data_IF_684802745706
#
_entry.id   IF_684802745706
#
_cell.length_a   1.000
_cell.length_b   1.000
_cell.length_c   1.000
_cell.angle_alpha   90.00
_cell.angle_beta   90.00
_cell.angle_gamma   90.00
#
_symmetry.space_group_name_H-M   'P 1'
#
loop_
_entity.id
_entity.type
_entity.pdbx_description
1 polymer ?
#
# COMPACT_ATOMS: atom_id res chain seq x y z
N UNK A 1 12.61 13.93 -5.54
CA UNK A 1 13.70 13.88 -6.23
C UNK A 1 13.82 12.40 -5.75
N UNK A 2 14.00 11.39 -6.89
CA UNK A 2 13.66 10.37 -6.87
C UNK A 2 14.63 9.28 -7.62
N UNK A 3 14.19 7.98 -7.26
CA UNK A 3 14.77 7.21 -8.10
C UNK A 3 15.81 7.61 -9.40
N UNK A 4 17.10 7.64 -8.94
CA UNK A 4 18.36 7.50 -9.89
C UNK A 4 19.11 6.28 -10.48
N UNK A 5 19.43 6.47 -11.91
CA UNK A 5 20.14 5.05 -12.14
C UNK A 5 21.69 5.37 -11.91
N UNK A 6 22.50 4.24 -11.96
CA UNK A 6 23.95 4.54 -11.71
C UNK A 6 24.07 4.18 -13.01
N UNK A 7 25.69 4.91 -13.36
CA UNK A 7 25.90 5.32 -14.71
C UNK A 7 26.41 3.49 -15.32
N UNK A 8 25.61 3.35 -16.51
CA UNK A 8 26.43 2.21 -17.50
C UNK A 8 26.43 1.00 -16.87
N UNK A 9 25.76 0.45 -16.99
CA UNK A 9 25.38 -1.05 -17.63
C UNK A 9 24.24 -1.20 -18.44
N UNK A 10 24.89 -1.90 -19.72
CA UNK A 10 23.99 -2.23 -20.48
C UNK A 10 23.83 -4.04 -20.47
N UNK A 11 22.94 -3.87 -19.38
CA UNK A 11 22.71 -5.17 -19.23
C UNK A 11 20.95 -5.91 -19.28
N UNK A 12 21.15 -7.00 -19.45
CA UNK A 12 20.11 -7.67 -19.69
C UNK A 12 19.49 -7.85 -18.49
N UNK A 13 18.00 -7.56 -18.35
CA UNK A 13 17.20 -7.17 -16.58
C UNK A 13 16.83 -8.78 -16.53
N UNK A 14 16.89 -9.18 -15.22
CA UNK A 14 16.53 -10.21 -14.76
C UNK A 14 15.09 -10.74 -14.37
N UNK A 15 14.59 -11.59 -14.50
CA UNK A 15 13.09 -11.61 -14.13
C UNK A 15 12.35 -11.05 -15.97
N UNK A 16 13.27 -10.50 -16.80
CA UNK A 16 12.68 -10.05 -18.16
C UNK A 16 11.46 -11.18 -18.69
N UNK A 17 11.24 -12.66 -18.40
CA UNK A 17 10.64 -13.68 -18.63
C UNK A 17 9.30 -13.26 -17.93
N UNK A 18 9.24 -13.10 -16.20
CA UNK A 18 7.76 -12.57 -15.75
C UNK A 18 7.43 -11.18 -15.72
N UNK A 19 8.17 -10.32 -15.83
CA UNK A 19 8.11 -8.37 -15.81
C UNK A 19 7.50 -8.66 -17.31
N UNK A 20 8.47 -8.77 -18.18
CA UNK A 20 8.61 -8.54 -19.69
C UNK A 20 9.14 -7.14 -20.53
N UNK A 21 10.31 -6.42 -19.24
CA UNK A 21 11.68 -5.76 -20.15
C UNK A 21 13.01 -6.81 -20.49
N UNK A 22 13.28 -6.38 -21.43
CA UNK A 22 14.24 -7.26 -21.41
C UNK A 22 15.50 -6.24 -20.82
N UNK A 23 15.49 -4.97 -21.30
CA UNK A 23 16.86 -3.93 -20.95
C UNK A 23 16.28 -2.67 -19.85
N UNK A 24 17.04 -1.82 -19.22
CA UNK A 24 16.98 -0.48 -18.66
C UNK A 24 15.78 0.31 -19.66
N UNK A 25 16.28 0.26 -20.97
CA UNK A 25 15.37 1.20 -22.36
C UNK A 25 14.08 0.56 -21.86
N UNK A 26 14.06 -0.70 -22.18
CA UNK A 26 12.72 -0.77 -22.69
C UNK A 26 11.44 -0.74 -21.20
N UNK A 27 12.22 -0.89 -20.19
CA UNK A 27 11.99 -0.17 -19.00
C UNK A 27 11.49 1.08 -19.28
N UNK A 28 11.82 2.00 -19.78
CA UNK A 28 11.77 3.64 -19.64
C UNK A 28 11.51 4.39 -18.33
N UNK A 29 12.54 4.00 -17.25
CA UNK A 29 12.54 4.90 -16.64
C UNK A 29 12.29 6.13 -16.35
N UNK A 30 12.65 6.94 -17.38
CA UNK A 30 12.37 8.00 -17.20
C UNK A 30 10.88 8.73 -17.66
N UNK A 31 10.08 7.63 -18.32
CA UNK A 31 8.73 8.05 -18.18
C UNK A 31 7.89 7.45 -16.86
N UNK A 32 8.11 6.41 -16.82
CA UNK A 32 8.01 6.09 -15.44
C UNK A 32 8.41 7.13 -14.21
N UNK A 33 8.83 7.96 -14.41
CA UNK A 33 8.90 8.91 -13.23
C UNK A 33 7.95 10.29 -13.21
N UNK A 34 7.82 10.72 -14.48
CA UNK A 34 7.24 11.74 -15.32
C UNK A 34 6.02 10.91 -14.85
N UNK A 35 5.06 9.89 -15.44
CA UNK A 35 3.83 9.04 -15.41
C UNK A 35 3.74 9.10 -13.56
N UNK A 36 4.39 8.85 -12.57
CA UNK A 36 4.68 8.60 -11.46
C UNK A 36 3.71 9.96 -10.39
N UNK A 37 3.67 10.75 -10.64
CA UNK A 37 2.35 12.23 -10.09
C UNK A 37 1.08 11.65 -10.64
N UNK A 38 1.05 10.65 -11.85
CA UNK A 38 -0.36 10.56 -12.56
C UNK A 38 -1.00 9.58 -12.81
N UNK A 39 0.05 8.43 -12.17
CA UNK A 39 -0.87 7.19 -11.83
C UNK A 39 0.16 6.20 -10.80
N UNK A 40 -0.23 5.34 -10.52
CA UNK A 40 0.36 4.09 -9.75
C UNK A 40 1.05 3.13 -10.21
N UNK A 41 2.62 2.97 -10.25
CA UNK A 41 3.17 2.14 -10.54
C UNK A 41 2.37 0.50 -11.33
N UNK A 42 2.91 0.34 -12.64
CA UNK A 42 1.86 -1.48 -12.68
C UNK A 42 3.24 -2.32 -12.30
N UNK A 43 2.51 -3.11 -12.07
CA UNK A 43 3.02 -4.73 -11.33
C UNK A 43 4.18 -4.74 -11.86
N UNK A 44 4.23 -4.62 -13.52
CA UNK A 44 5.47 -5.44 -14.06
C UNK A 44 6.46 -4.44 -13.96
N UNK A 45 6.38 -3.01 -13.97
CA UNK A 45 7.05 -2.39 -13.59
C UNK A 45 7.92 -2.68 -12.25
N UNK A 46 7.08 -2.23 -11.27
CA UNK A 46 6.90 -2.36 -9.87
C UNK A 46 8.14 -3.64 -9.35
N UNK A 47 7.86 -5.05 -10.45
CA UNK A 47 8.45 -6.02 -10.09
C UNK A 47 9.88 -5.62 -11.02
N UNK A 48 10.01 -5.38 -12.18
CA UNK A 48 11.57 -4.90 -12.70
C UNK A 48 12.15 -4.36 -12.01
N UNK A 49 11.59 -3.27 -11.19
CA UNK A 49 12.42 -2.22 -10.51
C UNK A 49 13.23 -2.74 -9.46
N UNK A 50 12.46 -4.14 -8.53
CA UNK A 50 12.95 -4.70 -7.32
C UNK A 50 13.62 -5.60 -7.62
N UNK A 51 13.40 -6.21 -8.85
CA UNK A 51 14.48 -7.71 -9.06
C UNK A 51 15.46 -6.80 -9.58
N UNK A 52 15.77 -5.88 -10.32
CA UNK A 52 16.67 -5.05 -11.05
C UNK A 52 17.28 -4.11 -9.95
N UNK A 53 16.93 -4.02 -8.60
CA UNK A 53 17.59 -3.04 -7.62
C UNK A 53 18.56 -2.42 -8.03
N UNK A 54 19.76 -3.21 -8.05
CA UNK A 54 20.73 -2.88 -8.45
C UNK A 54 21.54 -1.93 -8.73
N UNK A 55 20.74 -1.52 -9.89
CA UNK A 55 21.09 -0.64 -11.13
C UNK A 55 20.69 0.66 -10.64
N UNK A 56 20.07 0.71 -9.84
CA UNK A 56 19.15 1.85 -8.68
C UNK A 56 19.85 2.81 -7.70
N UNK A 57 19.92 3.93 -7.46
CA UNK A 57 20.00 4.33 -6.33
C UNK A 57 18.90 4.08 -4.93
N UNK A 58 19.57 3.43 -4.33
CA UNK A 58 19.22 2.68 -2.79
C UNK A 58 19.39 3.86 -1.97
N UNK A 59 18.66 4.42 -1.14
CA UNK A 59 18.82 5.14 0.00
C UNK A 59 19.24 4.89 1.41
N UNK A 60 20.18 5.50 1.42
CA UNK A 60 20.47 5.24 3.46
C UNK A 60 20.34 6.04 4.67
N UNK A 61 19.27 6.81 3.86
CA UNK A 61 18.55 7.98 4.95
C UNK A 61 16.97 8.24 4.63
N UNK A 62 16.12 8.13 5.58
CA UNK A 62 14.90 8.39 4.95
C UNK A 62 14.66 9.90 4.61
N UNK A 63 13.75 9.70 3.71
CA UNK A 63 13.18 10.89 2.98
C UNK A 63 12.20 12.06 3.43
N UNK A 64 12.60 13.02 3.87
CA UNK A 64 11.78 14.02 4.93
C UNK A 64 10.80 14.91 3.75
N UNK A 65 9.14 15.08 4.18
CA UNK A 65 8.61 15.26 3.43
C UNK A 65 8.26 15.07 1.44
N UNK A 66 8.59 14.00 1.37
CA UNK A 66 8.54 13.24 -0.40
C UNK A 66 7.25 14.22 -0.95
N UNK A 67 7.26 14.60 -1.93
CA UNK A 67 6.58 15.24 -2.52
C UNK A 67 5.61 14.65 -3.45
N UNK A 68 4.49 14.58 -3.97
CA UNK A 68 3.87 13.85 -4.88
C UNK A 68 4.39 13.62 -6.12
N UNK A 69 4.54 12.14 -6.75
CA UNK A 69 5.36 11.50 -8.04
C UNK A 69 6.56 11.05 -7.25
N UNK A 70 7.03 11.52 -6.01
CA UNK A 70 7.92 10.86 -5.65
C UNK A 70 8.33 9.54 -5.33
N UNK A 71 9.35 8.68 -6.14
CA UNK A 71 9.86 7.09 -6.07
C UNK A 71 11.01 7.22 -5.31
N UNK A 72 11.05 6.21 -4.43
CA UNK A 72 12.47 5.88 -3.18
C UNK A 72 12.76 4.69 -3.35
N UNK A 73 13.81 4.35 -3.28
CA UNK A 73 13.99 2.62 -2.99
C UNK A 73 15.32 2.36 -2.14
N UNK A 74 14.48 1.70 -0.92
CA UNK A 74 15.40 1.61 0.32
C UNK A 74 15.46 -0.21 0.15
N UNK A 75 16.73 -0.45 0.97
CA UNK A 75 17.48 -1.72 1.46
C UNK A 75 17.11 -1.52 3.08
N UNK A 76 15.98 -2.34 3.68
CA UNK A 76 15.43 -2.76 4.94
C UNK A 76 16.63 -2.67 5.74
N UNK A 77 17.70 -3.90 5.44
CA UNK A 77 19.03 -4.01 6.10
C UNK A 77 20.01 -2.93 6.67
N UNK A 78 19.87 -2.30 6.09
CA UNK A 78 20.67 -0.57 5.78
C UNK A 78 19.75 -0.04 6.37
N UNK A 79 18.32 0.47 6.13
CA UNK A 79 17.78 1.19 7.06
C UNK A 79 16.33 0.92 7.45
N UNK A 80 16.27 0.52 8.23
CA UNK A 80 14.76 -0.16 8.85
C UNK A 80 14.02 1.24 9.26
N UNK A 81 14.02 2.14 9.35
CA UNK A 81 13.09 3.39 9.70
C UNK A 81 13.05 4.13 8.58
N UNK A 82 13.13 3.68 7.27
CA UNK A 82 12.83 4.37 5.96
C UNK A 82 11.10 4.84 5.87
N UNK A 83 10.64 4.62 6.82
CA UNK A 83 9.04 5.27 6.87
C UNK A 83 8.62 6.82 8.13
N UNK A 84 10.09 7.27 8.32
CA UNK A 84 10.10 8.40 9.15
C UNK A 84 10.43 9.65 8.08
N UNK A 85 9.08 9.49 7.39
CA UNK A 85 9.45 10.28 6.44
C UNK A 85 8.58 11.90 6.79
N UNK A 86 8.46 12.02 7.74
CA UNK A 86 8.02 13.44 8.39
C UNK A 86 6.31 13.65 8.03
N UNK A 87 5.58 13.23 7.54
CA UNK A 87 4.56 13.23 6.58
C UNK A 87 3.23 12.51 7.74
N UNK A 88 2.32 13.19 8.71
CA UNK A 88 1.18 12.52 9.40
C UNK A 88 0.11 11.85 8.48
N UNK A 89 0.54 10.47 8.76
CA UNK A 89 -0.20 9.38 8.36
C UNK A 89 -1.39 9.12 9.70
N UNK A 90 -2.52 9.00 8.87
CA UNK A 90 -4.47 8.42 10.05
C UNK A 90 -3.22 7.32 10.51
N UNK A 91 -3.66 7.03 11.82
CA UNK A 91 -3.71 6.46 12.77
C UNK A 91 -4.67 5.26 12.82
N UNK A 92 -4.44 4.55 13.63
CA UNK A 92 -5.74 3.19 14.13
C UNK A 92 -6.34 4.05 15.21
N UNK A 93 -7.36 3.30 15.76
CA UNK A 93 -8.10 3.58 17.16
C UNK A 93 -7.07 4.20 18.33
N UNK A 94 -5.84 3.56 18.54
CA UNK A 94 -4.85 3.70 19.60
C UNK A 94 -4.51 4.81 18.75
N UNK A 95 -4.51 5.79 18.29
CA UNK A 95 -4.00 7.22 17.83
C UNK A 95 -1.89 6.40 17.76
N UNK A 96 -1.47 5.56 17.92
CA UNK A 96 -0.32 5.09 18.06
C UNK A 96 0.15 4.63 16.28
N UNK A 97 -0.45 3.63 15.92
CA UNK A 97 -0.25 2.34 14.83
C UNK A 97 -0.55 3.85 13.48
N UNK A 98 0.19 3.65 12.58
CA UNK A 98 -0.74 3.96 11.30
C UNK A 98 -1.31 3.33 10.96
N UNK A 99 -2.60 3.67 10.47
CA UNK A 99 -3.65 2.62 9.79
C UNK A 99 -2.99 2.14 8.49
N UNK A 100 -2.44 1.25 8.12
CA UNK A 100 -1.89 0.47 6.79
C UNK A 100 -2.69 -0.33 6.33
N UNK A 101 -3.09 -0.25 5.39
CA UNK A 101 -3.75 -1.40 4.21
C UNK A 101 -3.16 -2.51 3.68
N UNK A 102 -3.08 -3.49 3.58
CA UNK A 102 -2.10 -4.79 2.60
C UNK A 102 -2.91 -5.21 1.86
N UNK A 103 -2.65 -5.50 0.43
CA UNK A 103 -2.62 -6.31 -0.48
C UNK A 103 -1.75 -6.84 -1.06
N UNK A 104 -2.05 -7.54 -2.28
CA UNK A 104 -1.37 -8.60 -2.88
C UNK A 104 -1.17 -8.01 -4.39
N UNK A 105 -0.32 -7.78 -5.35
CA UNK A 105 -0.07 -7.27 -6.48
C UNK A 105 0.29 -8.77 -7.55
N UNK A 106 -0.68 -8.89 -8.83
CA UNK A 106 -0.12 -9.86 -9.47
C UNK A 106 0.49 -9.41 -10.62
N UNK A 107 1.63 -10.00 -10.91
CA UNK A 107 2.29 -10.18 -12.66
C UNK A 107 2.24 -11.06 -13.19
N UNK A 108 1.71 -10.81 -13.98
CA UNK A 108 0.88 -12.32 -14.95
C UNK A 108 -0.49 -12.41 -14.32
N UNK A 109 -0.11 -14.18 -13.92
CA UNK A 109 -0.91 -14.58 -13.41
C UNK A 109 -0.71 -14.65 -11.37
N UNK A 110 0.47 -14.59 -11.02
CA UNK A 110 0.75 -15.13 -9.79
C UNK A 110 0.93 -13.67 -8.88
N UNK A 111 0.62 -13.98 -7.67
CA UNK A 111 0.82 -12.82 -6.71
C UNK A 111 2.35 -12.66 -6.39
N UNK A 112 2.87 -11.61 -6.89
CA UNK A 112 4.39 -11.60 -6.24
C UNK A 112 4.61 -10.45 -5.74
N UNK A 113 3.66 -9.28 -5.18
CA UNK A 113 4.31 -7.80 -4.77
C UNK A 113 3.49 -7.90 -3.55
N UNK A 114 3.80 -7.80 -2.18
CA UNK A 114 3.01 -6.57 -1.31
C UNK A 114 3.12 -5.78 -1.22
N UNK A 115 1.75 -4.86 -1.02
CA UNK A 115 1.64 -3.60 -0.94
C UNK A 115 1.51 -2.54 -0.17
N UNK A 116 1.40 -2.21 0.34
CA UNK A 116 0.95 -1.50 1.95
C UNK A 116 0.97 0.07 2.05
N UNK A 117 -0.28 0.52 1.87
CA UNK A 117 -1.40 1.92 1.57
C UNK A 117 -1.27 2.69 3.27
N UNK A 118 -0.78 3.54 2.89
CA UNK A 118 -1.09 4.80 3.93
C UNK A 118 -1.77 6.09 3.85
N UNK A 119 -2.45 6.59 4.30
CA UNK A 119 -3.38 7.91 3.77
C UNK A 119 -2.88 8.93 4.69
N UNK A 120 -2.53 10.15 4.19
CA UNK A 120 -1.76 11.36 4.96
C UNK A 120 -3.23 11.64 5.87
N UNK A 121 -2.99 12.20 7.28
CA UNK A 121 -4.23 12.83 7.77
C UNK A 121 -4.67 13.95 7.98
N UNK A 122 -3.07 14.99 7.61
CA UNK A 122 -3.50 16.31 7.05
C UNK A 122 -4.03 16.44 5.49
N UNK A 123 -3.90 15.57 4.26
CA UNK A 123 -4.10 15.39 3.09
C UNK A 123 -4.59 13.82 2.83
N UNK A 124 -5.94 13.41 3.12
CA UNK A 124 -6.28 12.25 2.86
C UNK A 124 -5.78 11.52 1.08
N UNK A 125 -5.98 12.58 0.31
CA UNK A 125 -5.94 12.35 -0.74
C UNK A 125 -4.26 11.55 -1.15
N UNK A 126 -3.32 12.59 -0.40
CA UNK A 126 -1.77 12.44 -0.11
C UNK A 126 -1.59 11.03 0.39
N UNK A 127 -1.19 9.70 -0.33
CA UNK A 127 -1.40 8.41 -0.19
C UNK A 127 0.50 7.89 -0.70
N UNK A 128 0.51 7.12 0.40
CA UNK A 128 1.82 6.35 0.52
C UNK A 128 1.46 5.15 -0.39
N UNK A 129 2.28 4.41 -1.08
CA UNK A 129 2.64 2.80 -1.19
C UNK A 129 3.60 2.11 -0.61
N UNK A 130 3.38 1.30 -0.39
CA UNK A 130 5.64 0.61 -0.24
C UNK A 130 5.23 -0.95 -1.02
N UNK A 131 6.36 -1.05 -1.82
CA UNK A 131 6.15 -2.35 -2.47
C UNK A 131 7.46 -2.71 -2.36
N UNK A 132 7.33 -4.33 -1.76
CA UNK A 132 8.20 -5.20 -1.67
C UNK A 132 8.02 -6.90 -2.46
N UNK A 133 8.97 -7.52 -2.85
CA UNK A 133 8.59 -8.67 -3.38
C UNK A 133 8.31 -9.83 -2.31
N UNK A 134 7.42 -10.68 -2.68
CA UNK A 134 6.97 -11.96 -2.14
C UNK A 134 7.91 -12.81 -2.10
N UNK A 135 8.92 -13.48 -3.13
CA UNK A 135 10.44 -13.79 -2.77
C UNK A 135 11.11 -13.02 -1.82
N UNK A 136 11.40 -14.32 -0.66
CA UNK A 136 12.17 -14.09 0.55
C UNK A 136 13.67 -13.67 0.47
N UNK A 137 14.31 -13.97 -0.74
CA UNK A 137 15.88 -13.03 -1.34
C UNK A 137 15.92 -11.89 -1.35
N UNK A 138 14.84 -11.37 -1.90
CA UNK A 138 14.88 -9.91 -2.62
C UNK A 138 13.63 -9.07 -1.70
N UNK A 139 12.63 -9.56 -0.30
CA UNK A 139 12.00 -8.60 0.40
C UNK A 139 12.48 -7.37 0.77
N UNK A 140 13.62 -8.23 1.50
CA UNK A 140 14.63 -6.97 2.12
C UNK A 140 14.08 -5.11 1.14
N UNK A 141 14.24 -5.08 -0.30
CA UNK A 141 14.23 -4.05 -0.89
C UNK A 141 12.66 -3.32 -0.79
N UNK A 142 12.72 -2.52 -1.19
CA UNK A 142 11.02 -1.62 -0.37
C UNK A 142 11.22 -0.53 -1.24
N UNK A 143 10.21 -0.48 -2.47
CA UNK A 143 9.96 0.84 -3.20
C UNK A 143 8.66 1.66 -3.01
N UNK A 144 9.06 2.46 -2.22
CA UNK A 144 8.13 3.13 -1.97
C UNK A 144 8.01 4.29 -2.97
N UNK A 145 6.31 4.63 -3.09
CA UNK A 145 5.52 5.43 -4.05
C UNK A 145 4.42 6.78 -3.32
N UNK A 146 5.02 8.19 -3.39
CA UNK A 146 3.94 8.87 -2.64
C UNK A 146 3.30 9.60 -3.64
N UNK A 147 1.75 9.55 -3.91
CA UNK A 147 0.86 10.26 -4.77
C UNK A 147 -0.17 10.82 -4.15
N UNK A 148 -0.22 12.13 -4.60
CA UNK A 148 -1.63 12.46 -4.39
C UNK A 148 -2.53 12.04 -5.71
N UNK A 149 -3.83 11.21 -5.20
CA UNK A 149 -4.55 10.73 -5.94
C UNK A 149 -6.27 11.96 -6.01
N UNK A 150 -6.17 12.26 -7.10
CA UNK A 150 -7.43 12.79 -7.92
C UNK A 150 -8.57 11.93 -7.71
N UNK A 151 -9.45 12.27 -6.11
CA UNK A 151 -10.93 12.40 -5.99
C UNK A 151 -10.89 12.61 -4.35
N UNK A 152 -11.49 13.96 -4.76
CA UNK A 152 -12.11 14.43 -3.84
C UNK A 152 -13.80 13.63 -3.71
N UNK A 153 -14.29 12.95 -2.26
CA UNK A 153 -15.49 12.88 -1.74
C UNK A 153 -15.75 14.46 -1.07
N UNK A 154 -16.97 15.00 -2.06
CA UNK A 154 -17.13 16.24 -1.05
C UNK A 154 -17.15 16.34 0.51
N UNK A 155 -16.34 16.72 1.07
CA UNK A 155 -16.62 17.14 2.63
C UNK A 155 -17.81 17.89 2.72
N UNK A 156 -18.85 17.06 3.53
CA UNK A 156 -20.02 17.60 3.46
C UNK A 156 -20.15 18.95 4.62
N UNK A 157 -20.47 19.75 3.28
CA UNK A 157 -20.83 20.86 3.87
C UNK A 157 -22.03 21.28 4.56
N UNK A 158 -22.39 21.42 5.92
CA UNK A 158 -23.61 21.43 6.24
C UNK A 158 -24.57 22.70 5.41
N UNK A 159 -25.30 22.39 4.50
CA UNK A 159 -26.32 23.55 4.35
C UNK A 159 -27.56 22.50 4.32
N UNK A 160 -28.89 22.64 4.90
CA UNK A 160 -30.28 22.18 4.76
C UNK A 160 -30.54 22.73 3.80
N UNK A 161 -31.66 21.66 3.65
CA UNK A 161 -32.86 21.91 2.66
C UNK A 161 -32.50 22.15 1.32
N UNK A 162 -32.96 21.46 -0.11
CA UNK A 162 -33.92 20.94 -0.70
C UNK A 162 -33.45 19.95 -1.78
N UNK A 163 -34.87 18.86 -1.70
CA UNK A 163 -34.40 17.56 -2.36
C UNK A 163 -34.48 17.96 -3.90
N UNK A 164 -33.86 16.84 -4.58
CA UNK A 164 -34.52 16.13 -5.88
C UNK A 164 -33.30 15.00 -6.47
N UNK A 165 -34.05 14.25 -7.03
CA UNK A 165 -33.54 12.72 -7.32
C UNK A 165 -32.23 12.66 -8.26
N UNK A 166 -31.47 11.98 -8.43
CA UNK A 166 -30.93 11.87 -9.75
C UNK A 166 -29.60 10.53 -9.17
N UNK A 167 -29.68 9.42 -9.94
CA UNK A 167 -28.79 8.30 -9.55
C UNK A 167 -27.92 8.58 -10.98
N UNK A 168 -26.51 8.23 -10.70
CA UNK A 168 -26.40 6.91 -11.49
C UNK A 168 -25.19 6.09 -10.20
N UNK A 169 -25.24 4.75 -10.33
CA UNK A 169 -24.40 3.74 -10.65
C UNK A 169 -22.67 3.75 -10.03
N UNK A 170 -22.56 3.25 -8.82
CA UNK A 170 -21.62 2.73 -8.65
C UNK A 170 -20.99 2.77 -6.77
N UNK A 171 -21.32 2.50 -6.13
CA UNK A 171 -20.43 1.96 -4.92
C UNK A 171 -20.53 0.79 -4.07
N UNK A 172 -19.33 -0.18 -4.40
CA UNK A 172 -19.61 -0.94 -3.28
C UNK A 172 -19.92 -0.62 -2.04
N UNK A 173 -20.89 -1.50 -1.42
CA UNK A 173 -21.12 -1.25 0.25
C UNK A 173 -20.23 -2.64 0.87
N UNK A 174 -20.12 -1.74 1.72
CA UNK A 174 -19.08 -1.97 2.62
C UNK A 174 -20.15 -3.33 3.34
N UNK A 175 -19.42 -4.65 3.46
CA UNK A 175 -20.33 -5.56 4.48
C UNK A 175 -19.87 -4.90 6.08
N UNK A 176 -20.22 -4.75 6.85
CA UNK A 176 -20.28 -4.29 8.01
C UNK A 176 -21.78 -5.29 8.83
N UNK A 177 -21.41 -6.57 8.96
CA UNK A 177 -22.37 -7.46 9.52
C UNK A 177 -22.12 -7.59 11.00
N UNK A 178 -22.98 -6.73 11.80
CA UNK A 178 -23.47 -7.25 13.43
C UNK A 178 -22.49 -7.42 14.11
N UNK A 179 -22.66 -6.68 14.98
CA UNK A 179 -22.32 -6.70 16.73
C UNK A 179 -23.12 -7.28 17.25
N UNK A 180 -23.84 -8.67 17.83
CA UNK A 180 -24.78 -8.62 18.58
C UNK A 180 -24.31 -8.30 20.45
N UNK A 181 -25.75 -7.82 20.55
CA UNK A 181 -26.08 -7.59 21.72
C UNK A 181 -28.01 -6.72 21.62
N UNK A 182 -28.37 -7.33 22.91
CA UNK A 182 -28.29 -8.33 23.92
C UNK A 182 -29.79 -9.43 24.16
N UNK A 183 -30.24 -9.97 25.12
CA UNK A 183 -30.51 -9.94 26.16
C UNK A 183 -30.89 -11.34 27.12
N UNK A 184 -30.29 -11.09 28.27
CA UNK A 184 -30.62 -12.39 28.95
C UNK A 184 -32.08 -12.47 29.64
N UNK A 185 -32.30 -13.78 30.68
CA UNK A 185 -33.44 -14.03 31.61
C UNK A 185 -34.29 -15.06 30.93
N UNK A 186 -34.64 -16.30 31.96
CA UNK A 186 -34.16 -16.37 33.15
C UNK A 186 -34.30 -18.05 33.17
N UNK A 187 -34.27 -18.42 34.17
CA UNK A 187 -34.00 -19.74 35.48
C UNK A 187 -34.97 -20.89 35.35
N UNK A 188 -34.55 -21.93 35.26
CA UNK A 188 -35.17 -23.15 36.48
C UNK A 188 -34.96 -24.41 35.69
N UNK A 189 -34.74 -25.63 36.13
CA UNK A 189 -33.96 -26.22 37.46
C UNK A 189 -33.93 -27.67 37.30
N UNK A 190 -32.77 -28.25 38.27
CA UNK A 190 -32.59 -29.59 37.81
C UNK A 190 -31.00 -30.19 38.33
N UNK A 191 -30.34 -30.37 39.51
CA UNK A 191 -29.57 -31.19 40.50
C UNK A 191 -29.72 -32.04 39.93
N UNK A 192 -28.87 -33.32 39.38
CA UNK A 192 -28.51 -34.33 40.23
C UNK A 192 -27.22 -34.38 39.85
N UNK A 193 -26.99 -35.57 41.47
CA UNK A 193 -25.64 -35.21 41.80
C UNK A 193 -24.81 -37.10 41.84
N UNK A 194 -24.16 -37.87 41.68
CA UNK A 194 -23.25 -38.72 41.70
C UNK A 194 -22.58 -39.35 40.77
N UNK A 195 -21.52 -39.99 41.00
CA UNK A 195 -20.37 -40.30 41.65
C UNK A 195 -20.73 -41.70 42.17
N UNK A 196 -19.83 -42.35 41.22
CA UNK A 196 -19.09 -43.39 41.66
C UNK A 196 -17.69 -44.10 40.87
N UNK A 197 -17.15 -43.98 41.63
CA UNK A 197 -15.51 -45.14 41.22
C UNK A 197 -15.83 -46.38 40.37
N UNK A 198 -14.77 -46.80 39.93
CA UNK A 198 -14.54 -48.62 39.63
C UNK A 198 -13.88 -48.31 38.37
#
# INVERSE_FOLDING_TARGET
>A
MSLSMKDDVQGSLVGSEIHGFHTLQDLDVKNIREEASARWLRPNEIHAILCNYKYFVIHVKPVNLPKSGTIVLFDRKMLRNFRKDGHNWKKKKDGKTVKEAHEHLKVGNVERIHVYYAHGLDNPTFVRRCYWLLDKSLEHVVLVHYRETKESSPSTSMNSNSGSVSNPSANWLLSEELDSRATHVYSVGGNELSGDTG
#
